data_IF_170581754261
#
_entry.id   IF_170581754261
#
_cell.length_a   1.000
_cell.length_b   1.000
_cell.length_c   1.000
_cell.angle_alpha   90.00
_cell.angle_beta   90.00
_cell.angle_gamma   90.00
#
_symmetry.space_group_name_H-M   'P 1'
#
loop_
_entity.id
_entity.type
_entity.pdbx_description
1 polymer ?
#
# COMPACT_ATOMS: atom_id res chain seq x y z
N UNK A 1 18.74 14.18 -5.20
CA UNK A 1 17.60 13.59 -5.98
C UNK A 1 16.00 13.19 -5.00
N UNK A 2 14.80 14.03 -5.28
CA UNK A 2 13.65 13.52 -4.42
C UNK A 2 13.03 12.66 -4.51
N UNK A 3 12.25 11.99 -3.58
CA UNK A 3 11.53 10.82 -3.81
C UNK A 3 10.34 11.25 -2.42
N UNK A 4 9.34 10.92 -3.17
CA UNK A 4 8.07 10.92 -2.80
C UNK A 4 7.56 9.68 -1.58
N UNK A 5 6.80 10.36 -0.51
CA UNK A 5 6.40 9.34 0.57
C UNK A 5 6.10 8.17 -0.17
N UNK A 6 5.36 8.27 -1.20
CA UNK A 6 4.57 6.92 -1.60
C UNK A 6 5.28 6.07 -2.15
N UNK A 7 6.79 6.92 -3.33
CA UNK A 7 7.46 5.36 -3.24
C UNK A 7 8.12 4.86 -2.42
N UNK A 8 8.92 5.69 -1.24
CA UNK A 8 9.40 5.54 -0.05
C UNK A 8 8.62 3.79 0.10
N UNK A 9 7.67 4.13 0.82
CA UNK A 9 6.42 3.32 1.19
C UNK A 9 6.63 2.01 0.66
N UNK A 10 5.99 2.24 -0.92
CA UNK A 10 6.37 1.01 -2.05
C UNK A 10 7.64 0.22 -1.69
N UNK A 11 8.92 0.93 -2.17
CA UNK A 11 9.78 0.50 -1.88
C UNK A 11 10.00 -0.38 -0.47
N UNK A 12 9.84 0.26 0.56
CA UNK A 12 10.12 -0.25 2.06
C UNK A 12 8.90 -1.70 2.13
N UNK A 13 7.67 -1.87 1.38
CA UNK A 13 7.46 -2.53 1.62
C UNK A 13 7.85 -4.20 0.80
N UNK A 14 8.21 -3.89 -0.15
CA UNK A 14 8.83 -4.60 -1.53
C UNK A 14 9.84 -5.29 -0.71
N UNK A 15 11.22 -4.85 -0.18
CA UNK A 15 12.16 -4.83 0.96
C UNK A 15 12.17 -5.41 1.74
N UNK A 16 11.05 -5.32 2.50
CA UNK A 16 10.22 -5.94 3.78
C UNK A 16 9.78 -7.64 3.32
N UNK A 17 9.44 -7.64 2.10
CA UNK A 17 9.08 -9.47 1.78
C UNK A 17 10.05 -9.52 1.09
N UNK A 18 11.06 -9.28 0.96
CA UNK A 18 12.13 -9.59 0.10
C UNK A 18 13.13 -10.42 1.42
N UNK A 19 13.45 -9.64 2.16
CA UNK A 19 14.14 -9.46 3.23
C UNK A 19 13.29 -10.85 4.31
N UNK A 20 12.35 -11.00 3.98
CA UNK A 20 11.33 -12.15 4.96
C UNK A 20 10.94 -13.67 4.12
N UNK A 21 12.37 -14.09 2.93
CA UNK A 21 11.80 -14.85 2.30
C UNK A 21 11.16 -14.46 1.18
N UNK A 22 10.40 -13.28 0.47
CA UNK A 22 9.37 -13.20 -0.31
C UNK A 22 10.40 -13.05 -2.09
N UNK A 23 9.57 -13.03 -2.37
CA UNK A 23 10.06 -12.66 -3.99
C UNK A 23 10.65 -11.20 -4.52
N UNK A 24 12.13 -10.93 -5.16
CA UNK A 24 11.91 -9.81 -5.47
C UNK A 24 11.28 -9.45 -7.47
N UNK A 25 11.28 -8.23 -6.91
CA UNK A 25 9.92 -7.71 -8.25
C UNK A 25 10.36 -6.51 -8.40
N UNK A 26 10.41 -5.20 -9.25
CA UNK A 26 10.72 -4.39 -10.00
C UNK A 26 9.74 -3.58 -9.29
N UNK A 27 9.59 -2.33 -8.70
CA UNK A 27 8.33 -1.22 -8.47
C UNK A 27 8.46 -0.10 -9.45
N UNK A 28 7.19 0.05 -10.19
CA UNK A 28 7.05 1.04 -10.55
C UNK A 28 7.44 2.55 -9.93
N UNK A 29 7.86 3.23 -10.23
CA UNK A 29 8.00 4.86 -9.48
C UNK A 29 7.41 5.41 -10.02
N UNK A 30 7.98 6.87 -9.38
CA UNK A 30 6.87 8.08 -9.64
C UNK A 30 5.54 8.22 -9.34
N UNK A 31 5.18 7.60 -8.16
CA UNK A 31 4.10 8.53 -7.33
C UNK A 31 4.17 9.40 -6.87
N UNK A 32 2.84 10.39 -6.67
CA UNK A 32 2.63 11.59 -6.13
C UNK A 32 2.48 11.26 -4.42
N UNK A 33 2.90 12.21 -3.47
CA UNK A 33 2.02 12.38 -2.36
C UNK A 33 0.91 13.31 -2.02
N UNK A 34 -0.51 12.46 -1.70
CA UNK A 34 -1.36 13.04 -1.72
C UNK A 34 -1.50 14.23 -0.70
N UNK A 35 -2.37 15.54 -1.19
CA UNK A 35 -2.24 16.79 -0.30
C UNK A 35 -3.45 16.87 0.98
N UNK A 36 -3.99 16.12 0.70
CA UNK A 36 -4.65 15.34 2.16
C UNK A 36 -4.93 14.12 2.55
N UNK A 37 -5.03 14.04 3.93
CA UNK A 37 -5.77 12.65 4.19
C UNK A 37 -7.00 11.67 3.84
N UNK A 38 -6.94 10.85 3.96
CA UNK A 38 -8.49 10.26 3.91
C UNK A 38 -9.45 10.27 5.05
N UNK A 39 -10.13 10.30 5.38
CA UNK A 39 -11.62 10.85 6.51
C UNK A 39 -11.65 8.85 6.68
N UNK A 40 -11.68 9.20 8.32
CA UNK A 40 -13.19 7.64 8.65
C UNK A 40 -13.19 7.14 7.78
N UNK A 41 -14.51 8.00 7.56
CA UNK A 41 -15.51 7.01 6.94
C UNK A 41 -15.26 6.39 5.22
N UNK A 42 -14.56 7.49 4.88
CA UNK A 42 -13.59 6.67 3.72
C UNK A 42 -12.72 5.79 3.94
N UNK A 43 -12.21 5.75 4.83
CA UNK A 43 -10.85 4.89 5.82
C UNK A 43 -12.02 3.54 5.63
N UNK A 44 -12.77 3.58 6.45
CA UNK A 44 -13.36 2.38 6.86
C UNK A 44 -14.50 1.49 5.80
N UNK A 45 -14.64 2.82 4.39
CA UNK A 45 -15.51 2.24 3.63
C UNK A 45 -14.68 1.15 2.94
N UNK A 46 -13.71 1.46 2.17
CA UNK A 46 -12.55 0.87 1.75
C UNK A 46 -11.78 -0.28 1.93
N UNK A 47 -11.10 -0.35 3.25
CA UNK A 47 -11.06 -1.70 3.97
C UNK A 47 -11.90 -2.67 3.90
N UNK A 48 -11.59 -3.66 3.72
CA UNK A 48 -12.61 -4.71 4.05
C UNK A 48 -11.91 -5.28 5.71
N UNK A 49 -12.79 -5.78 6.80
CA UNK A 49 -12.65 -6.18 7.49
C UNK A 49 -12.41 -7.61 7.79
N UNK A 50 -11.98 -7.82 8.91
CA UNK A 50 -11.20 -9.29 8.88
C UNK A 50 -12.43 -10.61 9.37
N UNK A 51 -13.80 -10.30 9.56
CA UNK A 51 -14.94 -10.88 9.41
C UNK A 51 -15.78 -11.01 7.96
N UNK A 52 -15.25 -9.95 6.73
CA UNK A 52 -15.77 -10.21 5.53
C UNK A 52 -15.14 -11.44 4.87
N UNK A 53 -16.61 -11.96 4.44
CA UNK A 53 -16.81 -13.16 3.61
C UNK A 53 -15.93 -13.11 1.67
N UNK A 54 -16.02 -14.05 1.20
CA UNK A 54 -15.28 -14.31 -0.02
C UNK A 54 -15.67 -13.72 -0.74
N UNK A 55 -17.38 -13.86 -0.90
CA UNK A 55 -18.06 -12.60 -1.57
C UNK A 55 -17.86 -11.03 -1.56
N UNK A 56 -17.53 -10.56 -0.68
CA UNK A 56 -17.24 -9.48 -0.05
C UNK A 56 -15.77 -8.79 -0.86
N UNK A 57 -14.74 -9.66 -0.96
CA UNK A 57 -13.33 -9.66 -1.13
C UNK A 57 -13.07 -9.83 -2.59
N UNK A 58 -13.82 -10.89 -3.35
CA UNK A 58 -13.55 -11.55 -4.59
C UNK A 58 -14.69 -10.20 -5.35
#
# INVERSE_FOLDING_TARGET
RTVSCSDLTALAARDAVFLSGGPNYSIPLGRRDGITFATRNVTLANLPPPTANTTTIL
#
